data_IF_238310783938
#
_entry.id   IF_238310783938
#
_cell.length_a   1.000
_cell.length_b   1.000
_cell.length_c   1.000
_cell.angle_alpha   90.00
_cell.angle_beta   90.00
_cell.angle_gamma   90.00
#
_symmetry.space_group_name_H-M   'P 1'
#
loop_
_entity.id
_entity.type
_entity.pdbx_description
1 polymer ?
#
# COMPACT_ATOMS: atom_id res chain seq x y z
N UNK A 1 0.46 2.40 24.20
CA UNK A 1 1.83 2.07 23.06
C UNK A 1 1.48 2.64 22.08
N UNK A 2 2.84 3.21 21.52
CA UNK A 2 2.89 3.94 20.40
C UNK A 2 3.80 3.11 18.78
N UNK A 3 2.90 2.92 18.35
CA UNK A 3 3.38 2.10 16.93
C UNK A 3 4.62 2.99 16.22
N UNK A 4 5.63 2.18 15.73
CA UNK A 4 6.88 3.16 14.71
C UNK A 4 6.41 2.51 13.87
N UNK A 5 6.49 4.01 12.96
CA UNK A 5 6.64 3.36 11.07
C UNK A 5 8.25 3.93 10.63
N UNK A 6 8.72 3.00 10.36
CA UNK A 6 10.01 3.24 9.77
C UNK A 6 10.25 3.01 8.45
N UNK A 7 11.15 3.22 7.38
CA UNK A 7 11.45 2.88 6.17
C UNK A 7 12.47 1.40 6.40
N UNK A 8 12.50 0.34 6.35
CA UNK A 8 12.63 -1.29 6.57
C UNK A 8 12.90 -2.18 4.79
N UNK A 9 14.08 -2.63 4.88
CA UNK A 9 13.96 -3.59 3.73
C UNK A 9 13.35 -4.84 3.83
N UNK A 10 12.28 -4.90 2.68
CA UNK A 10 11.16 -6.12 2.85
C UNK A 10 11.88 -7.49 2.74
N UNK A 11 13.39 -7.58 2.84
CA UNK A 11 13.44 -8.98 2.90
C UNK A 11 14.02 -9.43 3.89
N UNK A 12 12.97 -9.17 5.03
CA UNK A 12 13.10 -9.68 6.51
C UNK A 12 12.16 -10.59 6.53
N UNK A 13 12.12 -11.39 7.61
CA UNK A 13 11.28 -12.68 7.45
C UNK A 13 9.73 -11.61 8.40
N UNK A 14 9.67 -11.05 9.02
CA UNK A 14 8.65 -10.55 9.89
C UNK A 14 7.72 -9.49 8.34
N UNK A 15 8.91 -9.07 7.53
CA UNK A 15 7.86 -8.87 6.29
C UNK A 15 7.59 -9.88 5.29
N UNK A 16 8.29 -10.66 4.95
CA UNK A 16 7.73 -11.56 4.26
C UNK A 16 6.58 -12.65 5.09
N UNK A 17 6.43 -12.68 6.08
CA UNK A 17 4.87 -12.94 7.36
C UNK A 17 3.93 -11.87 7.13
N UNK A 18 4.21 -10.59 6.77
CA UNK A 18 3.11 -9.64 6.84
C UNK A 18 2.79 -9.61 4.98
N UNK A 19 3.31 -10.11 4.39
CA UNK A 19 3.03 -10.27 2.94
C UNK A 19 2.25 -11.92 2.52
N UNK A 20 2.80 -12.30 2.95
CA UNK A 20 2.08 -13.83 3.01
C UNK A 20 0.55 -13.63 3.52
N UNK A 21 0.46 -13.30 4.88
CA UNK A 21 -0.89 -12.87 5.27
C UNK A 21 -1.97 -11.80 4.67
N UNK A 22 -1.52 -11.29 4.08
CA UNK A 22 -2.22 -10.18 3.32
C UNK A 22 -2.67 -10.76 1.58
N UNK A 23 -1.57 -11.46 0.87
CA UNK A 23 -1.76 -12.12 0.02
C UNK A 23 -2.66 -13.77 0.49
N UNK A 24 -2.81 -13.85 1.42
CA UNK A 24 -3.62 -15.21 1.81
C UNK A 24 -4.98 -14.77 1.95
N UNK A 25 -5.27 -13.61 2.71
CA UNK A 25 -6.39 -12.22 2.56
C UNK A 25 -6.67 -11.59 1.41
N UNK A 26 -6.27 -11.67 0.19
CA UNK A 26 -6.91 -11.13 -1.42
C UNK A 26 -6.98 -12.53 -1.76
N UNK A 27 -6.53 -13.28 -1.66
CA UNK A 27 -6.80 -14.67 -2.35
C UNK A 27 -8.51 -15.51 -2.01
N UNK A 28 -8.63 -15.10 -0.88
CA UNK A 28 -9.95 -15.00 -0.01
C UNK A 28 -11.33 -14.10 -0.45
N UNK A 29 -10.67 -12.78 -1.30
CA UNK A 29 -11.93 -12.03 -2.29
C UNK A 29 -11.67 -11.96 -3.44
N UNK A 30 -10.67 -12.35 -4.48
CA UNK A 30 -10.57 -11.68 -5.33
C UNK A 30 -9.39 -12.95 -6.01
N UNK A 31 -9.97 -13.60 -7.59
CA UNK A 31 -9.30 -14.54 -8.01
C UNK A 31 -7.50 -13.89 -8.20
N UNK A 32 -7.12 -15.14 -8.34
CA UNK A 32 -6.09 -15.33 -8.40
C UNK A 32 -5.44 -14.72 -9.77
N UNK A 33 -5.91 -14.34 -10.61
CA UNK A 33 -5.77 -14.20 -11.96
C UNK A 33 -5.97 -12.09 -11.91
N UNK A 34 -6.21 -12.15 -10.65
CA UNK A 34 -6.82 -10.42 -10.87
C UNK A 34 -5.82 -9.95 -9.53
N UNK A 35 -4.85 -10.52 -8.68
CA UNK A 35 -4.00 -10.47 -7.64
C UNK A 35 -3.07 -9.74 -8.36
N UNK A 36 -3.04 -8.36 -8.45
CA UNK A 36 -1.53 -8.03 -9.26
C UNK A 36 -0.48 -7.29 -7.91
N UNK A 37 0.32 -8.02 -7.13
CA UNK A 37 1.07 -7.97 -6.44
C UNK A 37 2.39 -7.87 -6.40
N UNK A 38 3.04 -7.02 -5.58
CA UNK A 38 4.98 -7.45 -5.49
C UNK A 38 5.20 -8.60 -4.76
N UNK A 39 6.12 -9.75 -5.45
CA UNK A 39 6.66 -9.80 -3.97
C UNK A 39 8.00 -9.21 -3.34
N UNK A 40 7.95 -9.74 -2.19
CA UNK A 40 9.05 -9.12 -1.14
C UNK A 40 10.30 -9.26 -2.12
N UNK A 41 10.94 -9.80 -2.83
CA UNK A 41 12.01 -9.77 -3.66
C UNK A 41 11.70 -8.35 -4.66
N UNK A 42 10.60 -8.18 -5.69
CA UNK A 42 10.28 -7.26 -6.44
C UNK A 42 10.33 -5.84 -5.65
N UNK A 43 9.53 -5.47 -4.07
CA UNK A 43 9.63 -4.62 -3.51
C UNK A 43 10.76 -3.92 -3.27
N UNK A 44 12.30 -5.27 -3.21
CA UNK A 44 13.35 -5.10 -3.08
C UNK A 44 13.85 -3.68 -3.75
N UNK A 45 13.37 -3.61 -5.10
CA UNK A 45 14.46 -2.73 -5.78
C UNK A 45 14.39 -1.38 -5.50
N UNK A 46 14.87 -0.77 -6.33
CA UNK A 46 15.44 0.55 -6.18
C UNK A 46 14.23 1.65 -6.29
N UNK A 47 13.12 1.07 -7.29
CA UNK A 47 11.94 1.82 -7.42
C UNK A 47 11.24 1.30 -6.35
N UNK A 48 10.78 1.16 -4.90
CA UNK A 48 9.77 0.83 -4.42
C UNK A 48 10.79 1.71 -3.00
N UNK A 49 10.01 2.41 -2.11
CA UNK A 49 10.30 2.05 -0.46
C UNK A 49 9.12 1.29 0.30
N UNK A 50 9.70 0.87 1.26
CA UNK A 50 8.84 -0.13 2.05
C UNK A 50 8.69 0.26 3.44
N UNK A 51 7.60 0.77 4.33
CA UNK A 51 7.45 1.41 5.43
C UNK A 51 6.30 0.18 6.09
N UNK A 52 7.42 -0.29 7.20
CA UNK A 52 7.16 -0.80 8.13
C UNK A 52 6.17 -0.39 9.91
N UNK A 53 4.87 -0.81 9.91
CA UNK A 53 4.43 -0.58 11.47
C UNK A 53 5.11 -1.57 12.36
N UNK A 54 5.52 -1.53 13.67
CA UNK A 54 6.08 -2.16 14.84
C UNK A 54 5.78 -1.42 15.67
N UNK A 55 4.76 -2.29 16.86
CA UNK A 55 3.86 -2.18 17.53
C UNK A 55 5.19 -3.20 19.38
N UNK A 56 6.05 -2.57 19.53
CA UNK A 56 7.05 -3.31 20.39
C UNK A 56 8.40 -4.40 20.04
N UNK A 57 8.10 -3.96 18.76
CA UNK A 57 9.17 -4.58 17.95
C UNK A 57 8.50 -5.52 16.84
N UNK A 58 7.07 -6.21 16.98
CA UNK A 58 6.40 -7.02 16.20
C UNK A 58 5.98 -6.20 14.79
N UNK A 59 6.37 -6.76 13.72
CA UNK A 59 5.81 -6.19 12.54
C UNK A 59 3.70 -6.40 12.92
N UNK A 60 3.63 -5.32 12.37
CA UNK A 60 1.94 -5.05 12.87
C UNK A 60 1.57 -4.75 11.00
N UNK A 61 1.94 -3.77 10.32
CA UNK A 61 1.15 -3.32 9.26
C UNK A 61 2.57 -2.77 8.35
N UNK A 62 2.06 -2.76 7.21
CA UNK A 62 3.12 -2.36 5.89
C UNK A 62 2.70 -1.63 4.98
N UNK A 63 3.03 -0.99 4.10
CA UNK A 63 2.55 -0.21 2.76
C UNK A 63 3.93 -0.15 2.33
N UNK A 64 3.77 0.37 0.95
CA UNK A 64 5.00 0.93 -0.45
C UNK A 64 4.65 1.66 -1.09
N UNK A 65 5.62 3.21 -1.40
CA UNK A 65 5.59 3.79 -2.42
C UNK A 65 6.44 2.42 -3.56
N UNK A 66 5.73 2.43 -4.87
CA UNK A 66 6.51 2.48 -5.94
C UNK A 66 6.80 3.42 -7.00
N UNK A 67 7.95 3.98 -7.66
CA UNK A 67 7.76 4.83 -8.63
C UNK A 67 7.79 4.61 -9.73
N UNK A 68 7.07 4.81 -10.86
CA UNK A 68 6.98 4.36 -12.02
C UNK A 68 7.46 5.25 -13.51
N UNK A 69 7.54 6.66 -12.89
CA UNK A 69 8.14 7.80 -13.70
C UNK A 69 8.72 9.31 -12.61
N UNK A 70 8.88 9.97 -13.11
CA UNK A 70 9.55 10.77 -12.68
C UNK A 70 8.27 11.69 -11.80
N UNK A 71 7.11 11.48 -12.59
CA UNK A 71 5.74 12.55 -11.86
C UNK A 71 5.02 11.59 -10.84
N UNK A 72 5.00 9.91 -11.09
CA UNK A 72 3.76 9.26 -10.31
C UNK A 72 4.65 8.29 -9.74
N UNK A 73 3.95 8.27 -8.46
CA UNK A 73 4.01 7.17 -7.33
C UNK A 73 2.69 6.24 -7.31
N UNK A 74 2.94 4.96 -6.64
CA UNK A 74 1.83 3.90 -6.70
C UNK A 74 2.21 3.54 -5.24
N UNK A 75 0.82 3.55 -4.04
CA UNK A 75 0.85 3.11 -2.67
C UNK A 75 0.12 1.90 -3.22
N UNK A 76 1.31 0.88 -2.66
CA UNK A 76 1.00 -0.40 -2.78
C UNK A 76 1.11 -1.20 -1.50
N UNK A 77 0.83 -2.64 -1.63
CA UNK A 77 1.37 -3.47 -0.48
C UNK A 77 0.76 -2.50 1.09
N UNK A 78 -0.43 -2.01 1.02
CA UNK A 78 -1.26 -1.87 1.84
C UNK A 78 -1.80 -2.94 3.12
N UNK A 79 -1.09 -3.32 4.09
CA UNK A 79 -1.92 -4.21 5.20
C UNK A 79 -1.74 -3.72 6.73
N UNK A 80 -2.38 -4.33 7.36
CA UNK A 80 -2.87 -3.91 8.67
C UNK A 80 -3.09 -5.62 9.47
N UNK A 81 -2.33 -6.00 10.57
CA UNK A 81 -2.81 -7.23 11.08
C UNK A 81 -4.43 -6.96 11.54
N UNK A 82 -5.12 -7.49 11.19
CA UNK A 82 -6.36 -7.88 12.22
C UNK A 82 -6.59 -7.30 13.44
N UNK A 83 -5.52 -8.11 14.31
CA UNK A 83 -5.17 -7.31 16.15
C UNK A 83 -4.83 -5.29 16.19
N UNK A 84 -4.96 -5.04 14.80
CA UNK A 84 -4.15 -3.45 14.84
C UNK A 84 -5.19 -3.00 14.73
N UNK A 85 -5.92 -3.44 13.78
CA UNK A 85 -7.02 -2.42 12.66
C UNK A 85 -8.11 -1.18 13.82
N UNK A 86 -8.08 -0.03 13.96
CA UNK A 86 -8.62 0.76 14.25
C UNK A 86 -8.19 1.91 14.68
N UNK A 87 -6.64 1.23 14.65
CA UNK A 87 -5.49 1.91 15.45
C UNK A 87 -5.14 2.96 14.64
N UNK A 88 -5.53 3.32 13.46
CA UNK A 88 -4.96 4.64 12.34
C UNK A 88 -3.39 4.00 11.54
N UNK A 89 -3.29 3.23 11.53
CA UNK A 89 -1.92 2.25 11.13
C UNK A 89 -1.68 2.79 9.80
N UNK A 90 -2.79 2.03 8.98
CA UNK A 90 -3.06 2.50 6.97
C UNK A 90 -2.78 3.64 7.05
N UNK A 91 -3.19 5.02 7.75
CA UNK A 91 -3.31 6.04 7.36
C UNK A 91 -2.49 7.00 7.71
N UNK A 92 -1.83 6.39 8.87
CA UNK A 92 -0.20 7.18 9.11
C UNK A 92 0.70 6.47 8.51
N UNK A 93 0.72 5.28 7.82
CA UNK A 93 1.87 4.74 6.44
C UNK A 93 1.47 5.79 5.07
N UNK A 94 0.11 5.68 4.91
CA UNK A 94 -0.35 6.55 3.60
C UNK A 94 0.62 7.54 3.88
N UNK A 95 0.53 8.60 4.74
CA UNK A 95 0.62 9.37 5.42
C UNK A 95 2.42 9.99 5.24
N UNK A 96 3.53 8.72 5.63
CA UNK A 96 4.67 8.56 5.13
C UNK A 96 4.85 8.55 3.47
N UNK A 97 3.98 7.62 3.02
CA UNK A 97 4.06 7.53 1.80
C UNK A 97 3.97 8.36 1.10
N UNK A 98 2.87 9.64 1.48
CA UNK A 98 2.58 10.83 0.48
C UNK A 98 3.75 11.75 0.68
N UNK A 99 3.95 12.05 2.04
CA UNK A 99 5.14 12.57 2.21
C UNK A 99 6.77 12.57 1.67
N UNK A 100 7.17 11.31 1.38
CA UNK A 100 8.03 10.63 0.73
C UNK A 100 7.72 11.27 -0.96
N UNK A 101 6.65 10.95 -1.50
CA UNK A 101 6.53 11.06 -2.69
C UNK A 101 6.63 12.78 -3.06
N UNK A 102 6.19 13.56 -2.49
CA UNK A 102 6.23 14.95 -2.74
C UNK A 102 7.80 15.28 -1.86
N UNK A 103 8.29 14.68 -1.35
CA UNK A 103 9.87 15.25 -1.23
C UNK A 103 11.05 14.47 -2.16
N UNK A 104 10.44 13.40 -2.81
CA UNK A 104 11.14 13.62 -4.21
C UNK A 104 10.45 13.83 -5.54
N UNK A 105 9.62 14.86 -5.22
CA UNK A 105 9.11 15.83 -6.40
C UNK A 105 7.80 14.85 -6.87
N UNK A 106 7.89 13.77 -6.56
CA UNK A 106 6.54 13.22 -7.36
C UNK A 106 4.93 14.25 -7.23
N UNK A 107 4.05 13.94 -8.29
CA UNK A 107 2.92 15.05 -8.62
C UNK A 107 1.63 14.54 -8.70
N UNK A 108 1.80 13.25 -8.36
CA UNK A 108 0.57 12.40 -8.23
C UNK A 108 0.99 11.17 -7.67
N UNK A 109 -0.03 10.59 -6.96
CA UNK A 109 -0.35 9.07 -6.16
C UNK A 109 -1.27 8.34 -6.85
N UNK A 110 -1.26 6.94 -7.33
CA UNK A 110 -2.33 5.97 -7.43
C UNK A 110 -2.56 4.96 -6.71
N UNK A 111 -3.04 4.31 -7.27
CA UNK A 111 -3.51 2.74 -5.68
C UNK A 111 -4.52 1.74 -7.01
N UNK A 112 -4.40 1.28 -6.87
CA UNK A 112 -5.13 0.22 -7.00
C UNK A 112 -5.93 -1.07 -5.91
N UNK A 113 -6.90 -1.15 -5.86
CA UNK A 113 -7.74 -1.84 -5.10
C UNK A 113 -8.82 -3.03 -5.38
N UNK A 114 -8.94 -3.80 -4.55
CA UNK A 114 -9.94 -4.79 -4.67
C UNK A 114 -11.35 -4.54 -4.90
N UNK A 115 -12.05 -4.51 -5.49
CA UNK A 115 -13.66 -4.30 -5.63
C UNK A 115 -14.59 -4.62 -3.91
N UNK A 116 -13.75 -5.82 -3.17
CA UNK A 116 -14.27 -6.19 -1.90
C UNK A 116 -13.34 -5.69 -0.85
N UNK A 117 -13.01 -4.44 -0.68
CA UNK A 117 -12.31 -3.99 0.26
C UNK A 117 -12.74 -2.60 0.82
N UNK A 118 -13.71 -2.35 0.93
CA UNK A 118 -14.17 -1.08 1.52
C UNK A 118 -13.57 -0.63 3.19
N UNK A 119 -13.31 -0.94 4.14
CA UNK A 119 -12.56 -0.62 4.71
C UNK A 119 -11.03 0.01 4.66
N UNK A 120 -10.64 -0.14 3.36
CA UNK A 120 -9.60 0.33 2.63
C UNK A 120 -9.78 1.36 1.95
N UNK A 121 -10.77 1.42 0.78
CA UNK A 121 -11.17 2.26 0.55
C UNK A 121 -11.49 4.05 1.31
N UNK A 122 -11.98 3.69 2.50
CA UNK A 122 -12.52 4.77 3.32
C UNK A 122 -10.86 5.48 4.16
N UNK A 123 -9.81 4.40 4.42
CA UNK A 123 -8.52 5.01 4.00
C UNK A 123 -7.93 6.29 3.41
N UNK A 124 -8.07 5.73 2.32
CA UNK A 124 -7.66 6.39 0.95
C UNK A 124 -8.24 7.40 0.61
N UNK A 125 -9.49 7.47 1.23
CA UNK A 125 -10.75 8.85 0.95
C UNK A 125 -10.68 9.50 1.62
N UNK A 126 -10.38 9.39 2.95
CA UNK A 126 -9.83 10.25 4.42
C UNK A 126 -9.33 11.34 4.00
N UNK A 127 -8.02 10.66 3.44
CA UNK A 127 -6.73 11.16 3.23
C UNK A 127 -6.76 12.04 2.00
N UNK A 128 -7.75 12.06 1.11
CA UNK A 128 -8.25 12.67 0.08
C UNK A 128 -7.77 11.95 -1.23
N UNK A 129 -7.40 10.97 -1.55
CA UNK A 129 -7.21 10.36 -2.54
C UNK A 129 -9.62 10.03 -3.38
N UNK A 130 -9.34 10.41 -4.73
CA UNK A 130 -10.72 10.20 -5.45
C UNK A 130 -10.28 8.73 -6.51
N UNK A 131 -11.93 8.47 -6.37
CA UNK A 131 -12.26 7.52 -7.45
C UNK A 131 -11.77 7.78 -8.63
N UNK A 132 -11.16 7.22 -9.47
CA UNK A 132 -10.81 7.58 -10.94
C UNK A 132 -10.95 6.37 -12.07
N UNK A 133 -10.86 6.33 -13.16
CA UNK A 133 -10.74 5.28 -14.23
C UNK A 133 -9.38 4.66 -13.84
N UNK A 134 -9.14 3.03 -14.56
CA UNK A 134 -8.19 2.63 -14.62
C UNK A 134 -6.47 3.58 -15.26
N UNK A 135 -5.43 3.17 -13.86
CA UNK A 135 -4.51 3.55 -13.75
C UNK A 135 -3.02 3.08 -14.03
N UNK A 136 -1.95 3.87 -15.03
CA UNK A 136 -0.95 2.51 -15.22
C UNK A 136 -1.23 1.62 -16.03
N UNK A 137 -1.11 0.35 -16.13
CA UNK A 137 -1.04 -0.52 -17.06
C UNK A 137 -1.93 -1.68 -16.94
N UNK A 138 -2.87 -1.30 -15.03
CA UNK A 138 -3.73 -1.88 -15.09
C UNK A 138 -4.71 -2.34 -16.39
N UNK A 139 -5.59 -3.72 -15.77
CA UNK A 139 -6.91 -4.22 -16.81
C UNK A 139 -7.99 -2.96 -16.21
N UNK A 140 -8.80 -2.85 -16.84
CA UNK A 140 -10.13 -2.48 -16.63
C UNK A 140 -10.92 -3.92 -16.24
N UNK A 141 -11.36 -4.03 -14.80
CA UNK A 141 -11.63 -5.10 -14.36
C UNK A 141 -12.49 -4.39 -13.18
N UNK A 142 -13.76 -5.66 -13.16
CA UNK A 142 -15.11 -5.46 -11.98
C UNK A 142 -14.36 -5.95 -10.31
N UNK A 143 -13.49 -6.01 -10.39
CA UNK A 143 -12.35 -7.09 -9.39
C UNK A 143 -11.91 -5.60 -8.98
N UNK A 144 -11.45 -4.76 -9.62
CA UNK A 144 -10.01 -3.58 -9.29
C UNK A 144 -11.36 -2.36 -9.07
N UNK A 145 -10.65 -1.45 -8.29
CA UNK A 145 -11.43 0.00 -8.14
C UNK A 145 -10.05 0.71 -8.02
N UNK A 146 -9.76 2.34 -8.75
CA UNK A 146 -8.37 2.86 -8.97
C UNK A 146 -9.06 4.55 -8.48
N UNK A 147 -8.12 4.37 -7.31
CA UNK A 147 -7.68 6.07 -6.47
C UNK A 147 -6.31 6.84 -7.41
N UNK A 148 -6.56 7.80 -7.06
CA UNK A 148 -5.81 8.88 -7.35
C UNK A 148 -5.54 10.04 -6.29
N UNK A 149 -4.64 10.44 -6.53
CA UNK A 149 -4.76 12.29 -5.29
C UNK A 149 -3.33 13.13 -6.14
N UNK A 150 -3.71 14.06 -6.54
CA UNK A 150 -2.53 15.28 -7.13
C UNK A 150 -1.85 15.37 -5.50
N UNK A 151 -0.54 15.34 -5.85
CA UNK A 151 0.15 16.26 -4.91
C UNK A 151 0.63 17.57 -5.05
N UNK A 152 0.04 18.49 -6.29
CA UNK A 152 0.44 19.75 -6.46
C UNK A 152 0.14 20.78 -5.43
#
# INVERSE_FOLDING_TARGET
>A
MAVEIAVETPLQDDVRALVAELNAALLELTPAEHCYHLTVEQMAGSDTTVFIARDNGLAVGCGALKRHDEATGEVKRMYTRPSHRGMKIGAEIVGRVEALARQEGLTRLVLETGDRHPAAWTVYERVGFTRCGPVLDYPDSEWSVFYEKSLA
#
